data_IF_087812979084
#
_entry.id   IF_087812979084
#
_cell.length_a   1.000
_cell.length_b   1.000
_cell.length_c   1.000
_cell.angle_alpha   90.00
_cell.angle_beta   90.00
_cell.angle_gamma   90.00
#
_symmetry.space_group_name_H-M   'P 1'
#
loop_
_entity.id
_entity.type
_entity.pdbx_description
1 polymer ?
#
# COMPACT_ATOMS: atom_id res chain seq x y z
N UNK A 1 -46.03 53.41 37.91
CA UNK A 1 -45.28 52.78 36.78
C UNK A 1 -45.43 51.15 37.80
N UNK A 2 -45.92 50.13 37.69
CA UNK A 2 -45.54 48.60 38.28
C UNK A 2 -43.99 48.38 37.77
N UNK A 3 -43.56 48.10 38.63
CA UNK A 3 -41.98 47.09 38.32
C UNK A 3 -42.12 45.99 38.30
N UNK A 4 -42.50 45.53 36.95
CA UNK A 4 -42.50 43.82 36.83
C UNK A 4 -41.93 43.18 38.06
N UNK A 5 -43.04 41.94 37.85
CA UNK A 5 -42.91 41.04 39.30
C UNK A 5 -41.52 40.36 38.83
N UNK A 6 -41.54 39.86 40.28
CA UNK A 6 -39.68 39.44 40.15
C UNK A 6 -39.59 38.10 39.64
N UNK A 7 -40.48 37.46 39.33
CA UNK A 7 -40.80 36.44 38.89
C UNK A 7 -40.68 36.67 37.10
N UNK A 8 -41.62 38.00 36.48
CA UNK A 8 -40.96 37.85 35.31
C UNK A 8 -39.54 38.38 34.73
N UNK A 9 -39.17 38.91 35.62
CA UNK A 9 -37.14 38.99 35.80
C UNK A 9 -36.54 37.53 35.63
N UNK A 10 -36.87 37.02 36.71
CA UNK A 10 -36.37 35.06 36.57
C UNK A 10 -36.87 34.68 35.71
N UNK A 11 -37.73 35.05 34.91
CA UNK A 11 -38.24 34.35 33.62
C UNK A 11 -37.03 35.01 32.49
N UNK A 12 -36.72 36.23 32.69
CA UNK A 12 -36.17 36.72 31.23
C UNK A 12 -34.60 36.63 31.40
N UNK A 13 -34.37 36.34 32.37
CA UNK A 13 -32.97 36.15 32.96
C UNK A 13 -32.55 34.22 32.92
N UNK A 14 -33.68 33.18 33.30
CA UNK A 14 -33.66 32.12 32.94
C UNK A 14 -33.70 31.77 31.22
N UNK A 15 -34.47 32.37 30.40
CA UNK A 15 -34.89 32.45 29.07
C UNK A 15 -33.43 32.67 28.00
N UNK A 16 -32.66 33.95 28.92
CA UNK A 16 -31.07 34.48 27.93
C UNK A 16 -29.90 33.40 28.51
N UNK A 17 -30.43 32.17 30.15
CA UNK A 17 -29.62 31.44 30.12
C UNK A 17 -29.84 30.38 29.11
N UNK A 18 -30.81 29.69 29.04
CA UNK A 18 -31.34 28.80 28.09
C UNK A 18 -30.67 28.72 26.43
N UNK A 19 -30.88 29.95 26.05
CA UNK A 19 -30.52 30.90 24.54
C UNK A 19 -28.92 30.20 24.75
N UNK A 20 -28.09 30.94 25.62
CA UNK A 20 -26.65 30.72 25.40
C UNK A 20 -26.25 29.38 25.43
N UNK A 21 -26.92 28.61 26.66
CA UNK A 21 -26.64 27.45 26.71
C UNK A 21 -27.33 26.50 25.67
N UNK A 22 -27.91 26.31 25.14
CA UNK A 22 -28.25 25.69 23.54
C UNK A 22 -27.23 26.30 22.12
N UNK A 23 -27.07 27.84 22.00
CA UNK A 23 -25.62 27.99 21.04
C UNK A 23 -24.06 27.31 21.13
N UNK A 24 -23.99 27.21 22.65
CA UNK A 24 -23.05 26.38 23.31
C UNK A 24 -22.81 25.10 23.02
N UNK A 25 -23.83 24.53 23.32
CA UNK A 25 -23.77 23.43 22.56
C UNK A 25 -24.11 22.73 21.65
N UNK A 26 -24.72 23.53 20.50
CA UNK A 26 -24.83 23.56 19.11
C UNK A 26 -23.17 23.73 19.17
N UNK A 27 -22.53 24.66 19.34
CA UNK A 27 -21.20 24.60 18.49
C UNK A 27 -20.28 23.66 18.91
N UNK A 28 -20.54 23.09 20.29
CA UNK A 28 -20.10 21.96 20.22
C UNK A 28 -20.13 20.82 19.78
N UNK A 29 -21.41 20.75 19.22
CA UNK A 29 -21.91 19.34 18.47
C UNK A 29 -20.95 19.84 17.28
N UNK A 30 -20.99 20.38 16.56
CA UNK A 30 -20.46 20.68 15.77
C UNK A 30 -18.71 20.22 15.54
N UNK A 31 -18.36 20.96 16.38
CA UNK A 31 -16.95 20.32 16.56
C UNK A 31 -16.79 18.66 16.83
N UNK A 32 -17.27 18.10 17.73
CA UNK A 32 -17.48 16.72 17.88
C UNK A 32 -17.55 16.15 16.87
N UNK A 33 -18.54 16.04 15.59
CA UNK A 33 -19.01 16.17 14.33
C UNK A 33 -17.74 15.76 12.92
N UNK A 34 -17.34 17.17 13.54
CA UNK A 34 -15.88 17.08 12.84
C UNK A 34 -14.28 16.33 13.19
N UNK A 35 -14.72 16.46 14.18
CA UNK A 35 -13.76 15.42 15.28
C UNK A 35 -13.80 13.72 15.05
N UNK A 36 -15.15 13.45 14.84
CA UNK A 36 -15.23 11.65 14.40
C UNK A 36 -15.13 11.50 12.92
N UNK A 37 -15.49 12.56 12.13
CA UNK A 37 -15.14 12.47 10.47
C UNK A 37 -13.66 12.00 10.51
N UNK A 38 -12.94 13.22 11.15
CA UNK A 38 -11.17 12.89 10.86
C UNK A 38 -10.77 11.63 11.62
N UNK A 39 -11.41 11.38 12.38
CA UNK A 39 -11.22 10.20 13.00
C UNK A 39 -11.06 8.37 12.72
N UNK A 40 -12.61 9.03 11.76
CA UNK A 40 -13.13 7.84 10.98
C UNK A 40 -12.26 7.65 9.63
N UNK A 41 -12.01 9.11 9.27
CA UNK A 41 -11.08 8.72 7.81
C UNK A 41 -9.24 8.64 8.27
N UNK A 42 -9.14 8.93 9.79
CA UNK A 42 -7.70 8.27 9.88
C UNK A 42 -7.67 6.96 10.13
N UNK A 43 -8.54 6.05 10.31
CA UNK A 43 -8.87 4.99 10.82
C UNK A 43 -9.22 4.44 9.39
N UNK A 44 -9.64 4.99 8.44
CA UNK A 44 -9.86 3.89 7.20
C UNK A 44 -8.46 4.27 6.55
N UNK A 45 -8.01 5.06 6.01
CA UNK A 45 -6.38 5.56 6.06
C UNK A 45 -5.47 4.06 6.47
N UNK A 46 -5.71 4.49 7.82
CA UNK A 46 -4.66 3.47 8.26
C UNK A 46 -5.02 2.00 8.35
N UNK A 47 -6.31 1.23 7.78
CA UNK A 47 -6.49 0.23 8.08
C UNK A 47 -6.48 -0.12 6.52
N UNK A 48 -6.12 0.51 5.22
CA UNK A 48 -5.80 0.45 3.65
C UNK A 48 -4.14 0.29 4.17
N UNK A 49 -3.22 1.26 4.66
CA UNK A 49 -2.15 1.04 4.66
C UNK A 49 -2.11 -0.17 5.23
N UNK A 50 -2.38 -0.80 6.03
CA UNK A 50 -1.91 -2.16 6.91
C UNK A 50 -1.82 -3.03 5.86
N UNK A 51 -3.23 -3.55 5.42
CA UNK A 51 -2.89 -4.24 4.09
C UNK A 51 -1.50 -4.25 3.46
N UNK A 52 -1.04 -3.23 2.60
CA UNK A 52 0.08 -2.57 2.01
C UNK A 52 1.14 -3.06 2.77
N UNK A 53 1.41 -3.31 3.99
CA UNK A 53 2.21 -3.13 4.65
C UNK A 53 2.41 -4.40 4.78
N UNK A 54 1.54 -5.90 4.92
CA UNK A 54 1.74 -6.70 4.96
C UNK A 54 2.27 -7.43 3.54
N UNK A 55 2.29 -7.07 2.50
CA UNK A 55 3.11 -7.38 1.14
C UNK A 55 4.58 -7.49 1.83
N UNK A 56 5.07 -8.06 1.01
CA UNK A 56 6.77 -8.59 0.88
C UNK A 56 6.92 -9.09 -0.15
N UNK A 57 8.16 -8.58 -0.87
CA UNK A 57 9.15 -8.98 -2.26
C UNK A 57 10.25 -9.00 -1.92
N UNK A 58 10.85 -10.36 -1.86
CA UNK A 58 12.55 -10.50 -1.48
C UNK A 58 12.99 -11.55 -2.55
N UNK A 59 14.21 -11.25 -3.12
CA UNK A 59 14.91 -12.13 -3.64
C UNK A 59 15.31 -13.69 -3.11
N UNK A 60 14.91 -14.50 -3.41
CA UNK A 60 15.73 -15.93 -2.74
C UNK A 60 16.36 -16.82 -3.47
N UNK A 61 16.99 -17.91 -3.17
CA UNK A 61 17.36 -19.12 -3.93
C UNK A 61 16.49 -20.45 -3.41
N UNK A 62 16.25 -21.34 -4.78
CA UNK A 62 15.47 -22.23 -4.84
C UNK A 62 17.24 -23.33 -4.59
N UNK A 63 17.77 -24.21 -3.65
CA UNK A 63 19.16 -24.83 -3.36
C UNK A 63 19.00 -26.17 -4.80
N UNK A 64 17.49 -26.61 -3.98
CA UNK A 64 17.33 -27.83 -4.93
C UNK A 64 16.93 -27.77 -6.44
N UNK A 65 16.63 -26.79 -7.00
CA UNK A 65 16.38 -26.37 -8.78
C UNK A 65 17.53 -26.34 -9.07
N UNK A 66 17.62 -26.91 -11.00
CA UNK A 66 18.70 -26.44 -11.53
C UNK A 66 19.50 -25.24 -11.59
N UNK A 67 20.53 -24.78 -11.80
CA UNK A 67 21.66 -23.88 -11.74
C UNK A 67 20.74 -22.40 -12.56
N UNK A 68 20.03 -22.92 -13.45
CA UNK A 68 19.33 -21.68 -14.33
C UNK A 68 17.79 -21.28 -13.80
N UNK A 69 17.18 -21.88 -12.85
CA UNK A 69 15.90 -21.93 -12.14
C UNK A 69 16.20 -21.67 -10.59
N UNK A 70 17.45 -21.41 -9.72
CA UNK A 70 18.08 -21.37 -8.83
C UNK A 70 17.28 -20.01 -8.67
N UNK A 71 17.50 -19.02 -8.60
CA UNK A 71 16.95 -18.03 -8.73
C UNK A 71 15.17 -17.50 -8.72
N UNK A 72 14.44 -16.92 -7.37
CA UNK A 72 13.26 -16.65 -7.59
C UNK A 72 12.91 -15.54 -6.47
N UNK A 73 11.93 -15.06 -7.10
CA UNK A 73 11.28 -13.94 -6.35
C UNK A 73 10.16 -14.97 -5.17
N UNK A 74 9.97 -14.63 -4.13
CA UNK A 74 9.33 -14.72 -3.13
C UNK A 74 8.27 -13.54 -2.85
N UNK A 75 6.87 -13.55 -3.21
CA UNK A 75 5.63 -12.80 -2.69
C UNK A 75 5.15 -13.31 -1.35
N UNK A 76 5.31 -12.31 -0.61
CA UNK A 76 3.85 -12.71 0.90
C UNK A 76 2.98 -11.89 0.26
N UNK A 77 2.06 -12.33 0.23
CA UNK A 77 0.95 -11.44 0.37
C UNK A 77 0.33 -12.02 2.22
N UNK A 78 0.58 -11.15 3.24
CA UNK A 78 0.39 -11.56 4.52
C UNK A 78 -0.95 -11.17 5.31
N UNK A 79 -1.69 -10.09 4.42
CA UNK A 79 -2.82 -9.89 4.79
C UNK A 79 -3.91 -10.56 4.39
N UNK A 80 -5.04 -10.61 4.71
CA UNK A 80 -6.68 -11.64 4.66
C UNK A 80 -7.05 -11.28 3.48
N UNK A 81 -6.82 -10.21 2.50
CA UNK A 81 -7.26 -9.85 1.29
C UNK A 81 -6.36 -10.28 0.36
N UNK A 82 -7.06 -10.73 -0.94
CA UNK A 82 -6.32 -10.76 -2.27
C UNK A 82 -5.70 -9.09 -2.78
N UNK A 83 -4.41 -9.30 -3.56
CA UNK A 83 -3.70 -8.23 -3.93
C UNK A 83 -3.82 -8.15 -5.47
N UNK A 84 -3.78 -7.15 -6.56
CA UNK A 84 -4.01 -7.37 -7.79
C UNK A 84 -2.99 -6.48 -8.29
N UNK A 85 -2.88 -6.76 -10.27
CA UNK A 85 -1.99 -5.76 -10.90
C UNK A 85 -0.54 -5.76 -10.46
N UNK A 86 -0.01 -6.51 -9.39
CA UNK A 86 1.27 -6.74 -9.27
C UNK A 86 2.40 -6.56 -10.09
N UNK A 87 2.82 -5.93 -10.14
CA UNK A 87 4.22 -5.65 -10.83
C UNK A 87 5.44 -5.63 -10.18
N UNK A 88 6.52 -6.38 -10.42
CA UNK A 88 8.10 -6.66 -9.71
C UNK A 88 9.22 -6.83 -10.43
N UNK A 89 9.56 -5.41 -10.67
CA UNK A 89 10.78 -5.37 -10.92
C UNK A 89 12.16 -5.91 -10.32
N UNK A 90 13.10 -6.73 -10.95
CA UNK A 90 14.35 -6.93 -10.49
C UNK A 90 15.59 -6.72 -10.94
N UNK A 91 16.96 -6.67 -10.63
CA UNK A 91 17.97 -6.32 -11.27
C UNK A 91 18.90 -7.82 -10.79
N UNK A 92 19.90 -8.12 -11.95
CA UNK A 92 20.08 -9.47 -11.01
C UNK A 92 21.68 -8.75 -10.68
N UNK A 93 22.10 -9.92 -9.51
CA UNK A 93 22.87 -9.57 -8.39
C UNK A 93 23.86 -8.53 -8.95
N UNK A 94 24.75 -8.56 -10.09
CA UNK A 94 25.84 -8.01 -10.52
C UNK A 94 25.32 -6.52 -10.76
N UNK A 95 24.30 -6.11 -10.72
CA UNK A 95 23.93 -5.05 -11.18
C UNK A 95 23.89 -4.41 -12.95
N UNK A 96 24.41 -5.61 -13.67
CA UNK A 96 24.58 -5.60 -15.29
C UNK A 96 23.17 -5.42 -16.20
N UNK A 97 22.36 -6.05 -15.56
CA UNK A 97 21.09 -6.28 -16.37
C UNK A 97 20.19 -6.01 -15.40
N UNK A 98 18.97 -5.67 -15.74
CA UNK A 98 17.51 -5.23 -15.31
C UNK A 98 16.82 -6.39 -15.67
N UNK A 99 16.52 -7.33 -15.19
CA UNK A 99 15.33 -8.30 -15.12
C UNK A 99 14.38 -7.82 -16.06
N UNK A 100 13.81 -8.92 -16.71
CA UNK A 100 12.14 -8.52 -17.20
C UNK A 100 11.43 -8.49 -16.31
N UNK A 101 10.34 -7.58 -16.33
CA UNK A 101 9.12 -7.41 -14.83
C UNK A 101 8.33 -8.68 -15.13
N UNK A 102 8.23 -8.70 -13.56
CA UNK A 102 7.12 -10.05 -13.40
C UNK A 102 5.72 -9.33 -12.90
N UNK A 103 4.96 -9.74 -13.87
CA UNK A 103 3.45 -9.29 -13.53
C UNK A 103 2.46 -10.42 -13.45
N UNK A 104 1.71 -10.22 -11.99
CA UNK A 104 0.80 -10.86 -11.30
C UNK A 104 -0.53 -10.45 -11.82
N UNK A 105 -1.39 -10.56 -12.02
CA UNK A 105 -3.37 -10.26 -12.08
C UNK A 105 -3.55 -10.53 -10.85
N UNK A 106 -3.63 -11.04 -10.07
CA UNK A 106 -4.03 -11.10 -8.61
C UNK A 106 -3.18 -12.55 -7.94
N UNK A 107 -3.35 -12.20 -6.64
CA UNK A 107 -2.34 -13.04 -5.70
C UNK A 107 -3.22 -12.95 -4.44
N UNK A 108 -3.33 -13.67 -3.93
CA UNK A 108 -4.22 -14.25 -2.69
C UNK A 108 -3.26 -14.33 -1.62
N UNK A 109 -3.87 -14.14 -0.40
CA UNK A 109 -3.13 -14.35 0.98
C UNK A 109 -2.44 -15.34 1.11
N UNK A 110 -1.17 -15.57 1.33
CA UNK A 110 -0.33 -17.10 1.55
C UNK A 110 1.24 -16.33 1.02
N UNK A 111 1.66 -16.85 0.71
CA UNK A 111 3.07 -17.32 0.51
C UNK A 111 3.77 -17.76 -0.87
N UNK A 112 4.26 -17.23 -1.99
CA UNK A 112 4.15 -17.90 -3.28
C UNK A 112 5.56 -17.24 -3.84
N UNK A 113 6.07 -18.59 -4.14
CA UNK A 113 7.69 -18.46 -4.90
C UNK A 113 7.14 -18.39 -6.54
N UNK A 114 7.86 -17.88 -7.27
CA UNK A 114 8.25 -17.51 -8.63
C UNK A 114 9.59 -17.87 -9.25
N UNK A 115 9.80 -18.50 -9.27
CA UNK A 115 11.66 -19.44 -9.94
C UNK A 115 11.66 -18.88 -11.50
N UNK A 116 12.91 -18.37 -11.52
CA UNK A 116 13.23 -18.02 -12.88
C UNK A 116 13.10 -18.82 -13.97
N UNK A 117 12.85 -18.75 -14.78
CA UNK A 117 12.57 -19.66 -16.27
C UNK A 117 13.46 -19.64 -17.78
N UNK A 118 14.49 -20.27 -17.81
CA UNK A 118 15.02 -19.71 -18.89
C UNK A 118 14.83 -19.41 -20.57
N UNK A 119 13.74 -19.63 -20.58
CA UNK A 119 12.63 -19.45 -22.08
C UNK A 119 11.53 -18.33 -21.51
N UNK A 120 10.76 -18.44 -20.59
CA UNK A 120 10.06 -17.54 -20.26
C UNK A 120 10.30 -16.19 -19.11
N UNK A 121 11.10 -16.07 -18.77
CA UNK A 121 12.14 -15.47 -17.89
C UNK A 121 12.00 -15.63 -16.10
N UNK A 122 10.14 -15.67 -16.49
CA UNK A 122 9.39 -16.19 -14.90
C UNK A 122 8.90 -17.72 -14.66
N UNK A 123 9.25 -18.36 -14.44
CA UNK A 123 7.94 -19.46 -14.37
C UNK A 123 6.66 -19.74 -13.50
N UNK A 124 5.82 -21.02 -13.08
CA UNK A 124 4.76 -20.50 -12.42
C UNK A 124 4.67 -20.45 -10.63
N UNK A 125 3.65 -19.78 -10.41
CA UNK A 125 3.59 -19.11 -9.18
C UNK A 125 2.83 -20.29 -8.43
N UNK A 126 3.96 -20.56 -7.32
CA UNK A 126 4.46 -21.61 -6.53
C UNK A 126 3.59 -21.71 -5.26
N UNK A 127 2.60 -22.11 -4.63
CA UNK A 127 2.33 -22.25 -2.83
C UNK A 127 3.39 -22.33 -2.27
N UNK A 128 4.34 -21.67 -1.31
CA UNK A 128 5.19 -22.43 -0.76
C UNK A 128 4.61 -22.79 0.67
N UNK A 129 3.53 -22.52 0.63
CA UNK A 129 3.21 -23.67 2.08
C UNK A 129 2.87 -25.37 1.64
N UNK A 130 2.27 -25.36 0.24
CA UNK A 130 1.91 -26.81 -0.39
C UNK A 130 3.52 -27.48 -0.81
N UNK A 131 3.92 -26.48 -1.52
CA UNK A 131 5.97 -27.02 -2.07
C UNK A 131 6.73 -27.32 -1.12
N UNK A 132 6.78 -26.86 0.31
CA UNK A 132 7.61 -27.19 1.10
C UNK A 132 9.05 -26.68 0.64
N UNK A 133 9.36 -25.57 -0.25
CA UNK A 133 10.35 -25.89 -1.09
C UNK A 133 11.16 -24.99 -0.10
N UNK A 134 12.62 -25.90 -0.03
CA UNK A 134 13.64 -24.89 0.41
C UNK A 134 14.01 -23.43 -0.03
N UNK A 135 14.48 -22.53 0.72
CA UNK A 135 14.50 -21.02 0.37
C UNK A 135 15.44 -20.85 1.25
N UNK A 136 16.43 -20.23 0.42
CA UNK A 136 17.66 -19.47 0.71
C UNK A 136 17.48 -18.01 0.48
N UNK A 137 17.19 -17.07 2.04
CA UNK A 137 17.18 -15.50 2.10
C UNK A 137 18.60 -15.47 0.86
N UNK A 138 18.52 -14.39 0.48
CA UNK A 138 19.57 -13.82 -0.41
C UNK A 138 20.20 -12.87 0.76
N UNK A 139 21.46 -12.73 1.09
CA UNK A 139 22.38 -12.08 2.03
C UNK A 139 22.36 -10.74 1.39
N UNK A 140 22.58 -9.80 2.52
CA UNK A 140 23.26 -8.34 1.75
C UNK A 140 24.81 -8.34 1.09
N UNK A 141 24.75 -7.74 0.06
CA UNK A 141 25.65 -7.90 -0.28
C UNK A 141 25.91 -7.67 -2.22
N UNK A 142 26.76 -8.09 -3.27
CA UNK A 142 26.89 -7.90 -4.44
C UNK A 142 25.26 -8.76 -4.86
N UNK A 143 24.74 -9.15 -4.09
CA UNK A 143 23.10 -9.98 -4.30
C UNK A 143 22.01 -8.91 -3.58
N UNK A 144 22.42 -8.47 -2.82
CA UNK A 144 21.20 -7.59 -1.99
C UNK A 144 20.25 -6.49 -2.36
N UNK A 145 20.67 -6.13 -3.75
CA UNK A 145 19.20 -5.14 -4.08
C UNK A 145 18.89 -5.96 -5.50
N UNK A 146 18.28 -6.98 -5.24
CA UNK A 146 17.69 -7.60 -6.79
C UNK A 146 16.23 -7.08 -6.86
N UNK A 147 15.35 -6.69 -5.65
CA UNK A 147 14.16 -6.07 -6.16
C UNK A 147 13.97 -4.74 -6.00
N UNK A 148 13.72 -3.84 -6.80
CA UNK A 148 14.01 -2.74 -7.25
C UNK A 148 13.03 -1.74 -6.98
N UNK A 149 11.71 -1.66 -7.63
CA UNK A 149 10.89 -1.62 -7.55
C UNK A 149 9.59 -2.83 -7.20
N UNK A 150 8.18 -2.80 -6.91
CA UNK A 150 7.07 -3.25 -6.69
C UNK A 150 6.13 -2.84 -6.76
N UNK A 151 4.96 -2.64 -7.53
CA UNK A 151 3.72 -2.14 -7.11
C UNK A 151 2.85 -2.93 -7.46
N UNK A 152 1.58 -2.58 -6.76
CA UNK A 152 0.49 -3.83 -6.25
C UNK A 152 -0.72 -2.15 -6.50
N UNK A 153 -2.05 -3.30 -6.67
CA UNK A 153 -3.39 -2.73 -5.78
C UNK A 153 -4.15 -3.52 -4.98
N UNK A 154 -4.14 -2.47 -3.66
CA UNK A 154 -4.69 -3.28 -2.47
C UNK A 154 -6.88 -4.24 -3.06
N UNK A 155 -7.23 -4.36 -2.34
CA UNK A 155 -8.82 -4.67 -2.25
C UNK A 155 -9.76 -3.13 -2.02
N UNK A 156 -8.90 -2.42 -1.89
CA UNK A 156 -9.70 -1.30 -1.67
C UNK A 156 -9.36 -0.41 -3.18
N UNK A 157 -9.09 -0.93 -3.84
CA UNK A 157 -8.65 -0.22 -5.23
C UNK A 157 -7.83 0.77 -5.42
N UNK A 158 -6.40 0.68 -4.21
CA UNK A 158 -5.42 1.85 -4.03
C UNK A 158 -4.46 1.39 -4.30
N UNK A 159 -3.72 1.98 -5.09
CA UNK A 159 -2.26 2.01 -5.58
C UNK A 159 -1.35 2.11 -4.61
N UNK A 160 -0.36 0.98 -4.49
CA UNK A 160 0.81 0.91 -3.63
C UNK A 160 2.12 1.14 -4.27
N UNK A 161 2.76 1.33 -3.96
CA UNK A 161 4.41 1.26 -4.56
C UNK A 161 5.65 0.92 -3.37
N UNK A 162 6.39 -0.08 -3.48
CA UNK A 162 6.93 -0.13 -2.65
C UNK A 162 8.85 -0.04 -2.88
N UNK A 163 9.33 0.96 -3.04
CA UNK A 163 11.03 1.48 -3.32
C UNK A 163 11.88 0.85 -2.54
N UNK A 164 12.65 -0.08 -3.44
CA UNK A 164 13.99 -0.57 -3.24
C UNK A 164 13.54 -1.70 -1.69
N UNK A 165 12.14 -2.17 -1.53
CA UNK A 165 11.85 -3.48 -1.09
C UNK A 165 11.64 -2.69 0.37
N UNK A 166 11.25 -1.57 0.57
CA UNK A 166 11.32 -0.71 1.93
C UNK A 166 10.21 -0.06 2.15
N UNK A 167 10.55 1.02 1.03
CA UNK A 167 9.38 2.41 1.38
C UNK A 167 8.31 2.20 1.03
N UNK A 168 7.38 2.07 1.09
CA UNK A 168 5.76 1.72 1.18
C UNK A 168 4.95 3.26 1.03
N UNK A 169 4.85 3.82 -0.78
CA UNK A 169 4.30 4.28 -0.87
C UNK A 169 2.58 4.30 -1.54
N UNK A 170 1.59 5.10 -0.91
CA UNK A 170 0.27 5.25 -1.76
C UNK A 170 0.37 6.07 -3.16
N UNK A 171 0.13 5.26 -4.04
CA UNK A 171 0.11 6.47 -5.45
C UNK A 171 -1.65 6.74 -5.72
N UNK A 172 -1.61 7.76 -5.06
CA UNK A 172 -2.95 8.34 -5.28
C UNK A 172 -3.56 8.70 -6.27
N UNK A 173 -5.06 8.20 -6.53
CA UNK A 173 -5.68 8.33 -8.11
C UNK A 173 -5.24 9.72 -8.80
N UNK A 174 -4.83 10.48 -8.61
CA UNK A 174 -4.67 11.89 -8.96
C UNK A 174 -3.21 12.17 -9.90
N UNK A 175 -1.94 11.34 -9.81
CA UNK A 175 -0.98 11.18 -10.56
C UNK A 175 -0.78 10.46 -11.26
N UNK A 176 -0.93 11.78 -13.11
CA UNK A 176 -0.23 10.69 -14.48
C UNK A 176 0.84 10.72 -13.97
N UNK A 177 1.07 9.59 -14.66
CA UNK A 177 2.39 8.71 -15.05
C UNK A 177 3.01 10.11 -15.76
N UNK A 178 4.54 10.31 -15.52
CA UNK A 178 5.27 11.75 -16.28
C UNK A 178 5.42 10.32 -17.40
N UNK A 179 4.76 10.89 -18.58
CA UNK A 179 5.18 10.18 -19.92
C UNK A 179 6.52 10.25 -19.89
N UNK A 180 7.22 8.83 -20.48
CA UNK A 180 8.47 8.33 -20.47
C UNK A 180 9.03 8.93 -21.63
N UNK A 181 9.76 10.47 -21.70
CA UNK A 181 10.27 10.70 -22.50
C UNK A 181 11.43 10.18 -23.91
N UNK A 182 10.36 8.78 -24.33
CA UNK A 182 11.53 8.45 -25.29
C UNK A 182 12.18 9.77 -26.15
N UNK A 183 13.50 9.55 -26.09
CA UNK A 183 14.51 10.59 -27.09
C UNK A 183 13.92 10.34 -28.32
N UNK A 184 13.65 11.26 -29.00
CA UNK A 184 13.49 11.12 -30.63
C UNK A 184 14.75 11.37 -30.91
N UNK A 185 15.43 10.39 -31.90
CA UNK A 185 16.23 9.44 -32.67
C UNK A 185 16.40 10.46 -33.69
N UNK A 186 17.12 11.74 -33.65
CA UNK A 186 17.04 12.88 -35.34
C UNK A 186 17.73 11.56 -35.87
N UNK A 187 17.32 10.98 -37.58
CA UNK A 187 17.32 10.49 -38.72
C UNK A 187 18.03 12.28 -39.04
N UNK A 188 19.42 12.25 -39.46
CA UNK A 188 20.29 13.10 -40.03
C UNK A 188 20.17 11.79 -41.42
N UNK A 189 19.73 13.10 -42.73
CA UNK A 189 19.81 12.65 -43.95
C UNK A 189 21.16 13.25 -44.71
#
# INVERSE_FOLDING_TARGET
>A
MDVGSVADWVGAVGGLLAVFAAVVSWQTSEKVVKLEEKRDRERESAAERRQAEHVTVVGVQCPDAPQEERYAILVVNGSDAPIYDIRVESQKADKSCENPPLDLAVLPPGKFVIPAHPTYNWGSVIDQDVAHMKLNMMTKGKAGEMITHVSFVDAASQKWELVRGRELRSVGSGGQCPESRTPRRAIRR
#
